data_IF_634056036482
#
_entry.id   IF_634056036482
#
_cell.length_a   1.000
_cell.length_b   1.000
_cell.length_c   1.000
_cell.angle_alpha   90.00
_cell.angle_beta   90.00
_cell.angle_gamma   90.00
#
_symmetry.space_group_name_H-M   'P 1'
#
loop_
_entity.id
_entity.type
_entity.pdbx_description
1 polymer ?
#
# COMPACT_ATOMS: atom_id res chain seq x y z
N UNK A 1 -11.90 -10.37 9.71
CA UNK A 1 -10.51 -11.42 9.28
C UNK A 1 -10.16 -11.62 7.85
N UNK A 2 -11.41 -11.24 7.19
CA UNK A 2 -11.07 -11.43 5.48
C UNK A 2 -10.64 -10.01 5.43
N UNK A 3 -11.23 -8.94 5.26
CA UNK A 3 -10.31 -7.61 4.60
C UNK A 3 -9.22 -7.04 5.19
N UNK A 4 -8.73 -7.57 6.44
CA UNK A 4 -7.30 -7.44 6.72
C UNK A 4 -6.49 -8.39 6.45
N UNK A 5 -6.79 -9.67 6.30
CA UNK A 5 -6.01 -10.59 5.71
C UNK A 5 -5.87 -10.28 4.29
N UNK A 6 -6.65 -9.90 3.26
CA UNK A 6 -6.69 -9.14 2.04
C UNK A 6 -5.97 -8.16 2.16
N UNK A 7 -5.87 -6.79 2.75
CA UNK A 7 -5.35 -6.30 2.99
C UNK A 7 -3.72 -6.43 3.05
N UNK A 8 -3.41 -7.29 4.23
CA UNK A 8 -2.26 -7.69 4.37
C UNK A 8 -1.64 -8.16 3.26
N UNK A 9 -1.89 -9.07 2.98
CA UNK A 9 -1.37 -9.43 1.61
C UNK A 9 -1.09 -8.61 0.70
N UNK A 10 -2.07 -7.72 0.56
CA UNK A 10 -1.79 -6.63 -0.97
C UNK A 10 -0.69 -5.53 -0.69
N UNK A 11 -0.50 -5.48 0.92
CA UNK A 11 0.22 -4.43 1.44
C UNK A 11 1.98 -4.83 1.60
N UNK A 12 1.79 -6.09 1.51
CA UNK A 12 3.57 -6.62 1.86
C UNK A 12 3.74 -8.25 1.15
N UNK A 13 2.64 -8.92 0.30
CA UNK A 13 3.11 -9.81 -0.22
C UNK A 13 3.70 -9.89 -1.37
N UNK A 14 4.33 -10.55 -2.23
CA UNK A 14 5.56 -11.00 -3.38
C UNK A 14 5.99 -9.95 -3.39
N UNK A 15 6.03 -8.99 -2.63
CA UNK A 15 7.46 -7.83 -2.74
C UNK A 15 8.70 -8.69 -2.43
N UNK A 16 10.25 -8.22 -2.94
CA UNK A 16 11.26 -9.00 -2.87
C UNK A 16 11.76 -8.58 -2.16
N UNK A 17 11.46 -7.85 -0.89
CA UNK A 17 12.04 -7.65 0.59
C UNK A 17 10.95 -8.31 1.36
N UNK A 18 10.04 -9.11 1.37
CA UNK A 18 8.96 -9.64 1.74
C UNK A 18 9.66 -10.03 3.21
N UNK A 19 10.65 -10.95 3.61
CA UNK A 19 11.30 -11.50 4.29
C UNK A 19 12.49 -10.38 5.18
N UNK A 20 12.42 -9.08 4.68
CA UNK A 20 13.29 -8.36 5.16
C UNK A 20 12.49 -7.20 6.43
N UNK A 21 13.37 -6.47 6.82
CA UNK A 21 12.62 -5.41 7.88
C UNK A 21 12.68 -3.93 7.11
N UNK A 22 13.40 -4.18 6.20
CA UNK A 22 13.11 -2.93 5.37
C UNK A 22 11.84 -2.57 3.83
N UNK A 23 11.59 -0.65 5.25
CA UNK A 23 10.28 -0.54 4.65
C UNK A 23 10.03 -0.28 2.99
N UNK A 24 11.41 -0.18 2.56
CA UNK A 24 11.31 0.18 0.98
C UNK A 24 10.92 -0.85 0.27
N UNK A 25 11.18 -2.00 0.58
CA UNK A 25 11.07 -3.23 -0.18
C UNK A 25 10.16 -4.49 0.74
N UNK A 26 9.65 -4.08 1.54
CA UNK A 26 8.67 -4.95 2.25
C UNK A 26 7.39 -4.52 2.21
N UNK A 27 7.14 -3.02 2.79
CA UNK A 27 5.79 -2.51 1.78
C UNK A 27 5.62 -1.82 0.94
N UNK A 28 3.99 -1.79 0.52
CA UNK A 28 3.36 -1.00 -0.84
C UNK A 28 2.51 -0.12 -0.51
N UNK A 29 1.91 0.69 -1.14
CA UNK A 29 0.81 1.46 -1.38
C UNK A 29 -0.06 0.89 -2.48
N UNK A 30 -1.14 1.32 -1.87
CA UNK A 30 -2.41 1.01 -3.17
C UNK A 30 -3.10 2.13 -3.28
N UNK A 31 -3.92 2.03 -4.59
CA UNK A 31 -4.47 3.40 -4.48
C UNK A 31 -5.89 2.77 -4.30
N UNK A 32 -6.47 3.42 -3.19
CA UNK A 32 -7.27 2.57 -3.03
C UNK A 32 -8.77 3.35 -4.03
N UNK A 33 -10.08 2.59 -4.61
CA UNK A 33 -11.00 3.35 -4.78
C UNK A 33 -12.05 3.78 -3.92
N UNK A 34 -12.97 4.53 -4.06
CA UNK A 34 -13.89 4.41 -3.05
C UNK A 34 -14.92 3.34 -2.33
N UNK A 35 -15.35 2.69 -2.87
CA UNK A 35 -15.78 1.21 -2.46
C UNK A 35 -14.58 0.25 -2.00
N UNK A 36 -13.21 0.40 -2.53
CA UNK A 36 -11.97 -0.17 -1.68
C UNK A 36 -11.71 0.02 -0.09
N UNK A 37 -12.24 1.91 0.03
CA UNK A 37 -12.01 2.70 1.43
C UNK A 37 -13.58 2.31 1.56
N UNK A 38 -14.02 1.66 1.82
CA UNK A 38 -14.74 0.85 2.97
C UNK A 38 -15.08 -0.39 3.28
N UNK A 39 -14.00 -1.27 2.99
CA UNK A 39 -13.45 -2.47 3.40
C UNK A 39 -12.52 -2.72 3.68
N UNK A 40 -11.65 -2.66 2.56
CA UNK A 40 -10.24 -3.04 2.55
C UNK A 40 -8.74 -2.21 2.88
N UNK A 41 -9.70 -0.94 2.74
CA UNK A 41 -8.88 0.47 2.61
C UNK A 41 -9.32 1.54 3.74
N UNK A 42 -9.88 0.90 5.31
CA UNK A 42 -10.53 2.34 5.85
C UNK A 42 -9.34 3.17 6.37
N UNK A 43 -9.95 4.16 6.36
CA UNK A 43 -9.36 4.99 7.02
C UNK A 43 -7.55 5.55 6.80
N UNK A 44 -7.51 5.51 5.42
CA UNK A 44 -6.74 5.92 4.64
C UNK A 44 -5.03 4.90 4.52
N UNK A 45 -5.45 3.48 5.43
CA UNK A 45 -4.69 2.74 5.66
C UNK A 45 -3.66 1.91 4.31
N UNK A 46 -4.35 2.64 3.06
CA UNK A 46 -3.83 2.02 1.77
C UNK A 46 -2.61 2.95 1.59
N UNK A 47 -2.29 4.08 2.23
CA UNK A 47 -1.16 4.61 2.22
C UNK A 47 -0.24 3.83 2.99
N UNK A 48 0.22 2.85 3.03
CA UNK A 48 0.57 1.92 4.14
C UNK A 48 2.43 2.22 4.00
N UNK A 49 2.94 2.24 2.83
CA UNK A 49 4.61 2.93 2.75
C UNK A 49 4.54 3.85 3.52
N UNK A 50 3.58 4.88 3.41
CA UNK A 50 3.81 6.36 3.57
C UNK A 50 3.64 6.09 5.18
N UNK A 51 2.90 5.42 5.79
CA UNK A 51 2.94 5.14 7.45
C UNK A 51 3.72 4.64 7.57
N UNK A 52 4.80 3.43 7.16
CA UNK A 52 5.97 2.95 7.54
C UNK A 52 7.01 3.80 7.76
N UNK A 53 7.21 4.63 6.82
CA UNK A 53 8.10 6.03 6.62
C UNK A 53 8.11 6.84 7.58
N UNK A 54 6.96 7.44 8.16
CA UNK A 54 6.58 7.98 8.94
C UNK A 54 5.53 7.76 9.88
N UNK A 55 5.46 6.84 10.76
CA UNK A 55 4.84 5.95 11.37
C UNK A 55 4.12 7.19 12.53
N UNK A 56 4.70 8.79 12.82
CA UNK A 56 4.13 9.04 13.80
C UNK A 56 2.93 10.01 13.34
N UNK A 57 2.75 10.37 11.94
CA UNK A 57 1.76 10.94 10.72
C UNK A 57 0.51 10.22 11.46
N UNK A 58 -0.38 11.24 11.73
CA UNK A 58 -1.96 10.62 11.67
C UNK A 58 -2.48 10.60 10.18
N UNK A 59 -2.91 9.12 10.03
CA UNK A 59 -3.56 8.67 9.45
C UNK A 59 -4.68 9.87 8.16
N UNK A 60 -5.20 10.25 8.84
CA UNK A 60 -6.13 11.59 7.60
C UNK A 60 -4.92 12.48 7.38
N UNK A 61 -3.38 12.98 7.68
CA UNK A 61 -2.82 13.59 7.14
C UNK A 61 -1.75 12.88 6.03
N UNK A 62 -1.65 11.49 5.95
CA UNK A 62 -1.38 10.47 5.07
C UNK A 62 -1.75 10.75 3.61
N UNK A 63 -2.83 10.98 3.27
CA UNK A 63 -2.75 11.67 2.14
C UNK A 63 -2.26 12.76 1.13
N UNK A 64 -1.75 13.53 2.18
CA UNK A 64 -1.28 14.96 1.95
C UNK A 64 0.72 14.30 2.16
N UNK A 65 1.09 13.45 2.92
CA UNK A 65 2.22 12.59 2.50
C UNK A 65 2.81 12.46 1.39
N UNK A 66 1.42 11.01 0.84
CA UNK A 66 1.10 10.67 -0.60
C UNK A 66 1.76 11.70 -1.52
N UNK A 67 0.90 12.94 -1.57
CA UNK A 67 1.44 13.67 -2.66
C UNK A 67 2.30 14.24 -2.48
N UNK A 68 3.11 14.67 -1.36
CA UNK A 68 4.55 15.54 -1.18
C UNK A 68 5.73 14.17 -1.63
N UNK A 69 5.29 12.99 -1.29
CA UNK A 69 5.87 12.07 -1.50
C UNK A 69 6.51 11.61 -2.87
N UNK A 70 4.98 11.74 -4.01
CA UNK A 70 4.67 11.79 -5.30
C UNK A 70 5.96 13.21 -6.36
N UNK A 71 5.81 14.12 -5.45
CA UNK A 71 6.38 15.46 -6.15
C UNK A 71 8.03 15.25 -5.78
N UNK A 72 8.64 15.10 -4.72
CA UNK A 72 9.85 13.89 -4.29
C UNK A 72 10.14 13.34 -4.95
N UNK A 73 9.45 12.68 -5.99
CA UNK A 73 10.00 11.33 -7.06
C UNK A 73 10.44 9.90 -5.80
N UNK A 74 9.68 9.99 -4.64
CA UNK A 74 9.67 8.89 -3.50
C UNK A 74 9.53 7.64 -4.25
N UNK A 75 8.58 7.44 -5.00
CA UNK A 75 7.91 6.36 -5.88
C UNK A 75 8.96 5.90 -7.20
N UNK A 76 10.32 6.07 -7.11
CA UNK A 76 11.15 6.01 -8.45
C UNK A 76 12.00 4.93 -7.65
N UNK A 77 11.53 4.69 -6.15
CA UNK A 77 12.12 4.01 -5.53
C UNK A 77 11.15 2.65 -5.01
N UNK A 78 9.96 3.34 -4.19
CA UNK A 78 9.20 2.52 -3.90
C UNK A 78 7.94 2.08 -4.28
N UNK A 79 7.31 1.41 -3.51
CA UNK A 79 6.31 0.54 -4.69
C UNK A 79 5.00 1.17 -4.62
N UNK A 80 3.81 1.78 -5.34
CA UNK A 80 2.91 2.05 -5.94
C UNK A 80 1.83 1.31 -6.76
N UNK A 81 0.99 0.59 -6.40
CA UNK A 81 -0.10 0.25 -7.01
C UNK A 81 -1.59 0.73 -7.37
N UNK A 82 -1.72 0.70 -8.85
CA UNK A 82 -3.30 0.74 -9.11
C UNK A 82 -4.28 0.74 -8.35
N UNK A 83 -4.39 -0.30 -7.97
CA UNK A 83 -5.95 -1.00 -7.02
C UNK A 83 -5.24 -2.37 -6.04
N UNK A 84 -6.73 -2.66 -5.18
CA UNK A 84 -6.37 -3.76 -4.46
C UNK A 84 -6.53 -4.80 -5.10
N UNK A 85 -7.85 -5.05 -6.62
CA UNK A 85 -7.86 -6.00 -7.42
C UNK A 85 -6.70 -6.16 -8.12
N UNK A 86 -5.84 -5.02 -8.52
CA UNK A 86 -4.74 -5.59 -9.91
C UNK A 86 -3.30 -6.12 -8.93
N UNK A 87 -3.16 -6.16 -7.52
CA UNK A 87 -2.38 -7.03 -6.53
C UNK A 87 -3.09 -8.21 -6.35
N UNK A 88 -4.19 -8.55 -6.36
CA UNK A 88 -4.74 -9.98 -5.98
C UNK A 88 -4.25 -10.25 -7.71
N UNK A 89 -5.22 -9.90 -8.71
CA UNK A 89 -4.66 -10.96 -9.89
C UNK A 89 -3.16 -11.32 -10.05
N UNK A 90 -2.26 -10.45 -9.53
CA UNK A 90 -0.79 -11.12 -9.88
C UNK A 90 -0.42 -11.74 -8.95
N UNK A 91 -1.04 -11.71 -7.48
CA UNK A 91 -0.75 -12.41 -5.96
C UNK A 91 -1.36 -13.92 -6.44
N UNK A 92 -2.49 -14.33 -6.93
CA UNK A 92 -3.05 -15.50 -7.75
C UNK A 92 -2.73 -16.20 -9.41
N UNK A 93 -1.88 -15.41 -10.02
CA UNK A 93 -1.21 -15.76 -11.21
C UNK A 93 -2.20 -15.64 -12.20
N UNK A 94 -2.82 -14.70 -12.00
CA UNK A 94 -3.86 -14.29 -13.14
C UNK A 94 -3.21 -13.28 -13.75
N UNK A 95 -2.76 -12.56 -15.34
CA UNK A 95 -2.33 -11.72 -15.82
C UNK A 95 -3.37 -10.77 -15.55
N UNK A 96 -2.75 -9.32 -15.38
CA UNK A 96 -4.03 -8.16 -15.30
C UNK A 96 -4.78 -7.59 -16.90
#
# INVERSE_FOLDING_TARGET
MLFSRVRNAAEHGALAGTHTADPWRNTRSVRARWYERLTVAPNHVNFHFEHHLAPTVPAYRLPALHRWCMEQGVYERATLERSYAHVLSRLVGVAP
#
